data_IF_930795202199
#
_entry.id   IF_930795202199
#
_cell.length_a   1.000
_cell.length_b   1.000
_cell.length_c   1.000
_cell.angle_alpha   90.00
_cell.angle_beta   90.00
_cell.angle_gamma   90.00
#
_symmetry.space_group_name_H-M   'P 1'
#
loop_
_entity.id
_entity.type
_entity.pdbx_description
1 polymer ?
#
# COMPACT_ATOMS: atom_id res chain seq x y z
N UNK A 1 -21.90 2.98 8.90
CA UNK A 1 -22.69 3.01 8.01
C UNK A 1 -21.72 3.71 6.65
N UNK A 2 -21.35 3.38 5.95
CA UNK A 2 -20.70 4.32 4.68
C UNK A 2 -21.40 4.18 3.68
N UNK A 3 -22.14 5.38 3.43
CA UNK A 3 -22.81 5.81 2.08
C UNK A 3 -22.14 5.37 0.93
N UNK A 4 -22.78 4.69 0.43
CA UNK A 4 -22.31 4.20 -1.22
C UNK A 4 -23.17 5.48 -2.31
N UNK A 5 -22.62 6.64 -1.37
CA UNK A 5 -23.64 7.92 -2.20
C UNK A 5 -22.62 8.39 -3.29
N UNK A 6 -21.67 7.84 -4.29
CA UNK A 6 -21.02 8.03 -5.09
C UNK A 6 -20.16 7.89 -5.93
N UNK A 7 -21.03 6.57 -6.46
CA UNK A 7 -21.13 5.59 -7.25
C UNK A 7 -21.90 5.51 -8.09
N UNK A 8 -22.12 5.88 -9.12
CA UNK A 8 -23.02 5.52 -10.36
C UNK A 8 -23.34 4.08 -10.44
N UNK A 9 -24.82 4.33 -11.05
CA UNK A 9 -25.52 3.15 -10.85
C UNK A 9 -25.09 2.05 -12.09
N UNK A 10 -24.16 1.67 -13.05
CA UNK A 10 -23.44 0.47 -13.73
C UNK A 10 -22.33 0.21 -12.99
N UNK A 11 -21.54 1.22 -11.71
CA UNK A 11 -20.91 0.59 -11.28
C UNK A 11 -21.26 0.22 -9.70
N UNK A 12 -22.04 0.35 -9.13
CA UNK A 12 -23.30 -0.49 -8.45
C UNK A 12 -23.41 -1.88 -8.91
N UNK A 13 -23.99 -2.14 -9.94
CA UNK A 13 -24.24 -3.09 -10.68
C UNK A 13 -22.76 -4.15 -10.64
N UNK A 14 -21.88 -3.83 -11.38
CA UNK A 14 -20.55 -4.37 -12.13
C UNK A 14 -20.33 -5.11 -9.99
N UNK A 15 -20.30 -3.88 -9.16
CA UNK A 15 -19.70 -3.99 -7.57
C UNK A 15 -20.47 -5.26 -7.06
N UNK A 16 -22.16 -5.41 -7.18
CA UNK A 16 -23.00 -6.04 -6.95
C UNK A 16 -22.77 -7.22 -7.51
N UNK A 17 -22.57 -7.39 -8.55
CA UNK A 17 -22.56 -8.74 -9.52
C UNK A 17 -20.74 -9.13 -8.68
N UNK A 18 -20.16 -8.74 -8.59
CA UNK A 18 -19.02 -9.40 -8.27
C UNK A 18 -19.07 -10.16 -6.86
N UNK A 19 -19.43 -9.09 -6.23
CA UNK A 19 -19.19 -9.50 -5.04
C UNK A 19 -20.69 -10.64 -4.66
N UNK A 20 -21.79 -10.68 -5.41
CA UNK A 20 -22.84 -11.98 -5.32
C UNK A 20 -22.11 -13.04 -5.78
N UNK A 21 -21.27 -13.19 -6.92
CA UNK A 21 -20.39 -14.36 -7.47
C UNK A 21 -19.86 -14.68 -6.59
N UNK A 22 -18.58 -14.40 -5.69
CA UNK A 22 -17.89 -14.50 -4.78
C UNK A 22 -18.83 -15.12 -3.49
N UNK A 23 -20.42 -15.08 -3.28
CA UNK A 23 -20.54 -15.42 -1.97
C UNK A 23 -20.35 -14.48 -1.00
N UNK A 24 -20.33 -13.47 -1.36
CA UNK A 24 -19.32 -12.64 -0.08
C UNK A 24 -20.68 -12.21 0.84
N UNK A 25 -20.03 -12.55 2.08
CA UNK A 25 -21.03 -11.94 3.39
C UNK A 25 -19.76 -10.77 4.00
N UNK A 26 -20.86 -9.99 4.45
CA UNK A 26 -19.99 -8.99 5.62
C UNK A 26 -19.25 -9.13 7.01
N UNK A 27 -18.27 -9.60 7.15
CA UNK A 27 -17.70 -9.86 8.47
C UNK A 27 -18.34 -9.16 9.67
N UNK A 28 -18.79 -10.57 10.27
CA UNK A 28 -19.22 -9.62 11.91
C UNK A 28 -18.66 -9.63 12.67
N UNK A 29 -17.28 -8.42 12.76
CA UNK A 29 -15.97 -8.60 13.83
C UNK A 29 -16.25 -7.30 14.69
N UNK A 30 -15.68 -8.14 15.74
CA UNK A 30 -15.93 -7.09 17.12
C UNK A 30 -14.64 -6.24 16.93
N UNK A 31 -14.87 -4.81 17.21
CA UNK A 31 -13.60 -4.42 17.05
C UNK A 31 -12.06 -4.87 18.09
N UNK A 32 -11.16 -5.19 17.37
CA UNK A 32 -10.29 -5.47 18.77
C UNK A 32 -9.10 -4.71 19.15
N UNK A 33 -9.12 -3.85 19.96
CA UNK A 33 -8.29 -2.96 20.67
C UNK A 33 -7.07 -3.10 20.77
N UNK A 34 -6.16 -4.22 20.71
CA UNK A 34 -4.69 -4.55 21.41
C UNK A 34 -3.87 -3.96 20.62
N UNK A 35 -4.03 -3.73 18.63
CA UNK A 35 -2.71 -3.28 18.01
C UNK A 35 -3.20 -2.31 18.16
N UNK A 36 -3.78 -1.79 18.14
CA UNK A 36 -3.43 -0.34 17.92
C UNK A 36 -2.79 0.64 18.58
N UNK A 37 -2.15 0.03 19.65
CA UNK A 37 -1.42 0.88 20.69
C UNK A 37 -0.41 0.41 20.25
N UNK A 38 0.19 -0.12 19.54
CA UNK A 38 1.63 -0.20 19.04
C UNK A 38 2.09 -0.02 17.68
N UNK A 39 1.02 0.30 16.92
CA UNK A 39 0.74 1.25 15.40
C UNK A 39 1.03 2.88 15.97
N UNK A 40 0.28 3.19 16.87
CA UNK A 40 0.58 4.65 17.35
C UNK A 40 1.33 5.01 17.99
N UNK A 41 2.18 4.41 18.31
CA UNK A 41 3.73 4.76 18.87
C UNK A 41 4.86 4.41 18.43
N UNK A 42 4.73 4.17 16.62
CA UNK A 42 5.97 3.45 15.43
C UNK A 42 6.19 4.85 15.22
N UNK A 43 7.89 5.01 15.20
CA UNK A 43 7.98 6.50 14.49
C UNK A 43 8.11 6.71 13.31
N UNK A 44 7.50 5.59 12.45
CA UNK A 44 7.28 5.66 11.49
C UNK A 44 5.90 6.43 11.26
N UNK A 45 5.03 5.44 11.76
CA UNK A 45 3.38 6.26 11.69
C UNK A 45 3.54 7.64 12.04
N UNK A 46 4.31 8.21 13.24
CA UNK A 46 4.43 9.40 13.58
C UNK A 46 5.19 10.94 12.02
N UNK A 47 5.91 10.24 12.02
CA UNK A 47 6.64 10.79 11.12
C UNK A 47 5.50 11.18 9.38
N UNK A 48 4.53 9.91 9.37
CA UNK A 48 4.05 9.50 8.41
C UNK A 48 2.63 10.73 8.50
N UNK A 49 2.17 10.63 10.09
CA UNK A 49 0.93 11.76 10.60
C UNK A 49 1.35 12.74 10.85
N UNK A 50 2.61 13.55 10.25
CA UNK A 50 3.04 14.90 10.21
C UNK A 50 1.82 15.88 9.26
N UNK A 51 1.96 17.24 9.60
CA UNK A 51 0.73 17.84 9.28
C UNK A 51 0.97 18.42 7.64
N UNK A 52 1.81 17.39 6.66
CA UNK A 52 2.25 18.15 5.75
C UNK A 52 1.57 18.20 4.46
N UNK A 53 -0.11 17.15 4.67
CA UNK A 53 -0.42 17.19 3.72
C UNK A 53 -2.10 17.48 3.79
N UNK A 54 -2.90 17.91 2.88
CA UNK A 54 -4.03 17.75 3.06
C UNK A 54 -4.85 16.73 2.46
N UNK A 55 -5.57 16.26 3.39
CA UNK A 55 -6.08 14.78 2.94
C UNK A 55 -6.52 13.87 3.89
N UNK A 56 -7.44 12.79 3.57
CA UNK A 56 -8.51 11.81 5.00
C UNK A 56 -7.06 10.91 5.69
N UNK A 57 -7.47 11.19 6.89
CA UNK A 57 -6.07 10.74 7.72
C UNK A 57 -5.57 9.39 7.69
N UNK A 58 -4.46 9.07 7.19
CA UNK A 58 -3.80 7.88 7.09
C UNK A 58 -4.71 6.89 7.90
N UNK A 59 -4.40 7.08 9.62
CA UNK A 59 -5.01 6.37 10.34
C UNK A 59 -6.52 5.75 10.09
N UNK A 60 -7.32 6.65 9.07
CA UNK A 60 -8.57 5.62 9.01
C UNK A 60 -8.57 4.47 7.96
N UNK A 61 -7.90 4.55 7.14
CA UNK A 61 -7.28 3.50 6.27
C UNK A 61 -6.60 2.44 6.84
N UNK A 62 -6.11 3.04 7.43
CA UNK A 62 -5.22 1.50 8.68
C UNK A 62 -6.21 0.68 9.48
N UNK A 63 -7.09 1.37 10.05
CA UNK A 63 -8.11 1.29 10.65
C UNK A 63 -8.94 0.09 10.06
N UNK A 64 -9.57 0.15 9.21
CA UNK A 64 -10.45 -0.29 8.24
C UNK A 64 -9.58 -1.74 8.01
N UNK A 65 -8.08 -1.30 7.20
CA UNK A 65 -7.84 -2.85 6.87
C UNK A 65 -7.56 -3.69 7.88
N UNK A 66 -7.45 -3.81 9.05
CA UNK A 66 -7.71 -4.37 10.47
C UNK A 66 -8.57 -5.38 10.84
N UNK A 67 -10.14 -4.33 10.38
CA UNK A 67 -10.70 -5.18 10.54
C UNK A 67 -11.06 -6.84 9.73
N UNK A 68 -10.46 -6.75 8.95
CA UNK A 68 -10.42 -6.99 7.14
C UNK A 68 -9.54 -8.52 7.38
N UNK A 69 -8.30 -8.95 8.66
CA UNK A 69 -7.19 -9.13 9.00
C UNK A 69 -7.16 -9.92 10.24
N UNK A 70 -8.65 -10.34 10.57
CA UNK A 70 -8.97 -10.87 11.91
C UNK A 70 -8.42 -12.09 11.71
N UNK A 71 -8.51 -13.50 11.15
CA UNK A 71 -7.72 -14.86 11.10
C UNK A 71 -6.14 -14.39 11.68
N UNK A 72 -5.79 -13.58 11.49
CA UNK A 72 -4.22 -13.12 11.79
C UNK A 72 -3.75 -13.30 13.20
N UNK A 73 -3.01 -13.48 13.35
CA UNK A 73 -1.97 -13.32 14.44
C UNK A 73 -1.74 -11.57 14.93
N UNK A 74 -1.65 -11.19 16.16
CA UNK A 74 -1.66 -9.78 16.48
C UNK A 74 -0.05 -9.21 15.68
N UNK A 75 1.14 -10.08 15.67
CA UNK A 75 2.10 -10.13 14.92
C UNK A 75 2.47 -9.99 13.78
N UNK A 76 0.70 -11.25 12.58
CA UNK A 76 1.14 -10.67 11.32
C UNK A 76 0.22 -9.06 11.49
N UNK A 77 -1.10 -9.03 11.75
CA UNK A 77 -1.72 -7.88 12.11
C UNK A 77 -1.09 -6.48 12.02
N UNK A 78 0.16 -6.34 12.96
CA UNK A 78 0.95 -5.56 12.88
C UNK A 78 2.14 -5.23 11.41
N UNK A 79 2.35 -6.29 11.38
CA UNK A 79 3.25 -6.31 10.34
C UNK A 79 2.61 -5.93 9.02
N UNK A 80 1.16 -6.34 8.50
CA UNK A 80 0.40 -6.04 7.46
C UNK A 80 0.01 -4.39 7.60
N UNK A 81 -0.72 -4.24 8.83
CA UNK A 81 -0.55 -2.78 8.76
C UNK A 81 0.64 -1.78 8.79
N UNK A 82 1.58 -2.06 8.93
CA UNK A 82 2.63 -1.21 8.98
C UNK A 82 3.46 -1.49 7.40
N UNK A 83 3.80 -2.49 6.83
CA UNK A 83 3.30 -2.66 5.77
C UNK A 83 2.54 -2.13 4.28
N UNK A 84 1.00 -2.08 4.48
CA UNK A 84 0.43 -1.13 4.30
C UNK A 84 0.90 0.53 4.50
N UNK A 85 0.94 0.81 5.51
CA UNK A 85 1.25 2.08 5.49
C UNK A 85 1.90 2.91 4.87
N UNK A 86 3.41 2.19 4.60
CA UNK A 86 4.17 2.44 4.00
C UNK A 86 3.86 2.33 2.26
N UNK A 87 3.32 1.72 2.09
CA UNK A 87 2.66 1.61 0.52
C UNK A 87 1.84 2.72 0.08
N UNK A 88 1.21 3.09 1.23
CA UNK A 88 0.49 3.99 0.77
C UNK A 88 1.10 5.53 0.49
N UNK A 89 2.43 5.66 1.58
CA UNK A 89 3.64 6.50 1.84
C UNK A 89 3.89 6.83 0.50
N UNK A 90 4.49 5.80 -0.10
CA UNK A 90 5.09 5.46 -1.28
C UNK A 90 4.64 6.02 -2.54
N UNK A 91 2.98 5.43 -2.41
CA UNK A 91 2.06 6.03 -3.68
C UNK A 91 1.81 7.60 -3.69
N UNK A 92 2.02 7.85 -2.56
CA UNK A 92 0.84 9.92 -1.92
C UNK A 92 2.34 10.55 -2.46
N UNK A 93 3.32 9.99 -1.97
CA UNK A 93 4.46 11.03 -2.04
C UNK A 93 5.55 10.47 -3.15
N UNK A 94 5.82 9.51 -3.56
CA UNK A 94 6.42 9.20 -4.89
C UNK A 94 6.65 10.10 -6.15
N UNK A 95 5.75 11.22 -6.54
CA UNK A 95 5.51 12.25 -6.97
C UNK A 95 6.40 13.35 -7.06
N UNK A 96 6.42 13.50 -5.70
CA UNK A 96 6.97 14.58 -5.02
C UNK A 96 8.63 14.28 -5.09
N UNK A 97 8.69 13.19 -4.47
CA UNK A 97 10.49 12.42 -4.41
C UNK A 97 10.65 11.34 -5.47
N UNK A 98 10.56 11.38 -6.42
CA UNK A 98 10.47 10.28 -7.18
C UNK A 98 12.38 9.55 -6.98
N UNK A 99 13.30 10.45 -6.51
CA UNK A 99 14.53 10.14 -6.52
C UNK A 99 14.61 9.21 -5.56
N UNK A 100 13.60 9.29 -3.96
CA UNK A 100 13.64 8.17 -2.82
C UNK A 100 13.53 7.51 -3.54
N UNK A 101 12.00 7.35 -4.41
CA UNK A 101 11.43 5.62 -4.63
C UNK A 101 13.03 4.96 -6.14
N UNK A 102 13.08 5.87 -6.73
CA UNK A 102 14.24 4.82 -7.90
C UNK A 102 15.20 4.43 -7.26
N UNK A 103 16.06 5.30 -6.20
CA UNK A 103 17.07 4.37 -5.68
C UNK A 103 16.79 3.26 -4.08
N UNK A 104 15.64 3.15 -3.92
CA UNK A 104 14.78 2.18 -2.80
C UNK A 104 15.65 1.23 -2.92
N UNK A 105 15.49 -0.03 -4.08
CA UNK A 105 15.70 -1.15 -4.48
C UNK A 105 17.07 -1.54 -4.42
N UNK A 106 18.17 -0.80 -5.10
CA UNK A 106 19.42 -0.30 -5.45
C UNK A 106 19.82 -0.62 -3.93
N UNK A 107 19.57 0.62 -2.86
CA UNK A 107 19.77 0.47 -1.57
C UNK A 107 19.56 -0.35 -0.86
N UNK A 108 18.50 -1.10 -0.84
CA UNK A 108 17.88 -1.98 -0.31
C UNK A 108 18.96 -3.41 -0.23
N UNK A 109 19.35 -3.73 -1.99
CA UNK A 109 19.88 -5.21 -1.85
C UNK A 109 21.30 -4.92 -1.44
N UNK A 110 22.13 -3.66 -1.25
CA UNK A 110 23.05 -3.09 -0.83
C UNK A 110 23.02 -3.11 0.76
N UNK A 111 22.26 -3.27 1.38
CA UNK A 111 21.87 -2.99 2.84
C UNK A 111 22.08 -1.36 3.60
N UNK A 112 21.86 -0.61 2.24
CA UNK A 112 22.50 1.13 2.47
C UNK A 112 20.82 1.31 3.18
N UNK A 113 21.18 2.51 3.89
CA UNK A 113 20.09 3.31 4.79
C UNK A 113 19.54 3.85 3.23
N UNK A 114 18.21 4.15 3.36
CA UNK A 114 17.58 4.91 2.50
C UNK A 114 17.77 6.74 2.56
N UNK A 115 16.68 6.87 1.54
CA UNK A 115 16.47 8.23 1.85
C UNK A 115 15.72 9.02 2.60
N UNK A 116 14.68 8.20 2.84
CA UNK A 116 13.42 8.27 3.59
C UNK A 116 13.81 7.32 4.99
N UNK A 117 13.18 8.04 6.32
CA UNK A 117 12.99 7.60 7.27
C UNK A 117 11.67 6.66 7.19
N UNK A 118 10.56 6.69 6.91
CA UNK A 118 9.63 5.82 6.41
C UNK A 118 10.04 4.67 5.09
N UNK A 119 11.11 5.17 4.43
CA UNK A 119 11.78 3.76 3.54
C UNK A 119 12.72 2.72 4.31
N UNK A 120 13.61 3.51 5.32
CA UNK A 120 14.48 2.86 6.02
C UNK A 120 13.34 1.46 7.02
N UNK A 121 12.19 1.80 7.56
CA UNK A 121 10.86 1.44 8.28
C UNK A 121 10.58 0.47 7.34
N UNK A 122 10.61 0.61 6.15
CA UNK A 122 9.70 -0.08 4.96
C UNK A 122 10.96 -1.48 4.92
N UNK A 123 12.26 -0.92 4.40
CA UNK A 123 13.30 -1.84 4.33
C UNK A 123 12.90 -2.85 5.54
N UNK A 124 13.33 -2.14 6.69
CA UNK A 124 13.39 -3.12 8.01
C UNK A 124 11.85 -3.87 8.01
N UNK A 125 10.95 -3.87 7.61
CA UNK A 125 10.05 -4.51 7.65
C UNK A 125 10.29 -5.47 6.65
N UNK A 126 10.73 -5.39 5.30
CA UNK A 126 10.61 -6.63 4.08
C UNK A 126 12.42 -7.25 4.63
N UNK A 127 13.36 -7.27 5.29
CA UNK A 127 14.13 -7.69 5.68
C UNK A 127 13.94 -8.79 7.22
N UNK A 128 12.52 -8.32 7.87
CA UNK A 128 11.81 -9.43 8.80
C UNK A 128 10.78 -10.29 8.27
N UNK A 129 10.51 -10.42 6.80
CA UNK A 129 9.49 -10.84 6.46
C UNK A 129 9.98 -12.69 6.37
N UNK A 130 11.03 -12.91 6.60
CA UNK A 130 11.24 -14.64 7.22
C UNK A 130 10.95 -14.59 8.27
N UNK A 131 10.56 -13.93 9.15
CA UNK A 131 10.34 -13.76 10.80
C UNK A 131 8.80 -14.43 10.97
N UNK A 132 8.12 -14.34 9.64
CA UNK A 132 6.42 -14.40 10.06
C UNK A 132 6.08 -15.32 8.99
N UNK A 133 6.69 -15.47 7.87
CA UNK A 133 6.81 -16.16 6.40
C UNK A 133 7.17 -17.03 6.20
N UNK A 134 6.93 -18.48 5.61
CA UNK A 134 7.44 -19.35 4.76
C UNK A 134 8.92 -18.53 3.92
N UNK A 135 9.64 -19.00 3.68
CA UNK A 135 10.66 -18.38 2.89
C UNK A 135 10.10 -18.25 1.73
N UNK A 136 9.42 -18.99 0.71
CA UNK A 136 8.34 -19.18 -0.50
C UNK A 136 7.77 -17.63 -0.17
N UNK A 137 6.69 -17.68 0.40
CA UNK A 137 5.80 -16.43 0.92
C UNK A 137 7.03 -14.91 1.38
N UNK A 138 7.89 -14.95 1.51
CA UNK A 138 8.73 -13.98 2.06
C UNK A 138 9.32 -13.13 0.93
N UNK A 139 9.55 -14.09 0.49
CA UNK A 139 10.41 -13.49 -0.88
C UNK A 139 9.40 -13.47 -1.83
N UNK A 140 8.50 -13.38 -1.93
CA UNK A 140 7.31 -12.97 -2.62
C UNK A 140 6.90 -11.65 -2.42
N UNK A 141 6.71 -11.30 -0.88
CA UNK A 141 6.98 -10.21 -0.45
C UNK A 141 7.52 -9.08 -0.38
N UNK A 142 8.56 -9.67 -0.26
CA UNK A 142 9.96 -8.64 -0.77
C UNK A 142 9.91 -8.23 -2.38
N UNK A 143 9.62 -8.85 -3.06
CA UNK A 143 9.38 -8.83 -4.55
C UNK A 143 8.46 -7.84 -4.92
N UNK A 144 7.30 -8.18 -4.39
CA UNK A 144 6.15 -7.12 -4.93
C UNK A 144 6.63 -5.88 -4.11
N UNK A 145 6.92 -5.62 -3.02
CA UNK A 145 7.55 -4.56 -2.88
C UNK A 145 8.15 -3.62 -3.35
N UNK A 146 9.36 -4.71 -4.21
CA UNK A 146 10.18 -3.76 -4.90
C UNK A 146 9.41 -3.53 -6.62
N UNK A 147 8.92 -4.35 -6.93
CA UNK A 147 8.24 -4.38 -7.79
C UNK A 147 7.11 -3.34 -7.83
N UNK A 148 6.24 -2.86 -6.69
CA UNK A 148 5.27 -2.08 -6.36
C UNK A 148 6.10 -0.45 -6.48
N UNK A 149 7.63 -0.38 -5.80
CA UNK A 149 8.18 0.72 -6.13
C UNK A 149 8.71 1.24 -7.85
N UNK A 150 9.05 0.04 -8.43
CA UNK A 150 9.38 0.46 -9.87
C UNK A 150 8.32 0.84 -10.70
N UNK A 151 7.44 0.69 -10.00
CA UNK A 151 5.48 0.88 -10.63
C UNK A 151 5.71 2.04 -10.39
N UNK A 152 5.58 2.75 -9.37
CA UNK A 152 5.28 4.30 -9.14
C UNK A 152 6.50 4.92 -9.83
N UNK A 153 7.62 4.91 -9.16
CA UNK A 153 8.70 5.63 -10.03
C UNK A 153 8.74 5.81 -11.45
N UNK A 154 7.83 4.50 -11.95
CA UNK A 154 7.48 4.84 -13.35
C UNK A 154 6.67 5.32 -13.90
N UNK A 155 5.38 5.52 -13.01
CA UNK A 155 4.26 6.23 -12.87
C UNK A 155 4.39 7.77 -13.01
N UNK A 156 5.32 8.34 -11.52
CA UNK A 156 5.94 9.77 -11.36
C UNK A 156 7.01 10.21 -12.26
N UNK A 157 7.86 9.37 -13.57
CA UNK A 157 8.44 9.84 -13.91
C UNK A 157 7.96 10.33 -15.54
N UNK A 158 6.75 9.22 -15.98
CA UNK A 158 6.16 9.16 -17.65
C UNK A 158 4.88 9.46 -17.45
N UNK A 159 4.18 10.10 -16.06
CA UNK A 159 2.76 11.09 -16.23
C UNK A 159 2.57 11.80 -17.50
N UNK A 160 3.68 12.44 -17.92
CA UNK A 160 3.74 13.69 -18.30
C UNK A 160 4.42 13.13 -19.95
N UNK A 161 4.83 12.10 -20.03
CA UNK A 161 5.52 11.67 -21.49
C UNK A 161 4.37 11.83 -22.48
N UNK A 162 4.74 12.02 -23.70
CA UNK A 162 3.68 12.22 -24.80
C UNK A 162 3.65 11.03 -25.64
N UNK A 163 2.77 9.98 -25.29
CA UNK A 163 2.43 8.77 -26.01
C UNK A 163 2.85 8.81 -27.30
N UNK A 164 4.21 8.09 -28.12
CA UNK A 164 4.70 8.14 -29.57
C UNK A 164 3.21 8.09 -30.46
N UNK A 165 3.27 9.33 -31.48
CA UNK A 165 2.58 9.08 -32.63
C UNK A 165 1.90 7.61 -33.17
N UNK A 166 3.03 7.28 -32.84
CA UNK A 166 3.45 5.91 -33.73
C UNK A 166 2.60 4.57 -33.62
N UNK A 167 1.95 4.65 -32.30
CA UNK A 167 0.57 3.56 -31.73
C UNK A 167 -0.23 3.68 -31.75
N UNK A 168 -0.59 4.79 -32.90
CA UNK A 168 -2.80 5.20 -32.98
C UNK A 168 -2.98 3.98 -34.12
N UNK A 169 -3.68 2.62 -33.87
CA UNK A 169 -3.63 2.14 -35.07
C UNK A 169 -4.45 2.76 -36.11
N UNK A 170 -4.30 3.76 -37.20
CA UNK A 170 -5.37 3.74 -38.13
C UNK A 170 -6.06 3.14 -38.59
N UNK A 171 -7.25 2.81 -37.62
CA UNK A 171 -8.76 1.85 -38.12
C UNK A 171 -9.14 3.09 -39.19
N UNK A 172 -8.35 2.53 -40.89
CA UNK A 172 -9.25 3.25 -41.51
C UNK A 172 -10.43 2.39 -41.88
N UNK A 173 -11.60 3.63 -41.37
CA UNK A 173 -13.06 2.79 -42.17
C UNK A 173 -12.74 2.36 -43.60
#
# INVERSE_FOLDING_TARGET
MLSLSVADDKTKGVITALLSGLAYAFPQTRPNTDPASALSRDRCVEHYTQPHVPGESPRRELHHHRDLLQPHSAEHQYYIALYTACSIYVDDHGAADPVSVGEFSQRFANDRKQLDPVFDCYAALLQNAQALWPAVAANAIVRAALEFKTAVYVECTTGKMAVSPSIIPTISA
#
